data_IF_429907998915
#
_entry.id   IF_429907998915
#
_cell.length_a   1.000
_cell.length_b   1.000
_cell.length_c   1.000
_cell.angle_alpha   90.00
_cell.angle_beta   90.00
_cell.angle_gamma   90.00
#
_symmetry.space_group_name_H-M   'P 1'
#
loop_
_entity.id
_entity.type
_entity.pdbx_description
1 polymer ?
#
# COMPACT_ATOMS: atom_id res chain seq x y z
N UNK A 1 29.65 13.21 -22.30
CA UNK A 1 28.16 13.15 -22.89
C UNK A 1 27.45 12.83 -21.35
N UNK A 2 27.55 12.04 -20.20
CA UNK A 2 26.54 12.27 -19.32
C UNK A 2 26.28 13.07 -18.42
N UNK A 3 27.11 14.76 -18.74
CA UNK A 3 26.48 16.07 -18.10
C UNK A 3 24.87 16.22 -18.94
N UNK A 4 24.98 16.17 -20.44
CA UNK A 4 24.29 16.59 -21.24
C UNK A 4 22.90 16.07 -20.96
N UNK A 5 23.32 14.26 -21.02
CA UNK A 5 21.88 12.96 -20.52
C UNK A 5 21.19 13.65 -19.49
N UNK A 6 22.17 13.79 -17.96
CA UNK A 6 21.95 13.72 -16.79
C UNK A 6 20.68 15.50 -16.75
N UNK A 7 21.24 16.63 -17.43
CA UNK A 7 20.78 17.82 -17.44
C UNK A 7 19.41 17.75 -18.08
N UNK A 8 19.56 16.92 -19.55
CA UNK A 8 17.56 16.66 -20.12
C UNK A 8 16.65 16.16 -19.29
N UNK A 9 17.46 14.62 -18.73
CA UNK A 9 16.69 13.95 -17.34
C UNK A 9 16.17 14.62 -16.50
N UNK A 10 17.15 15.57 -15.94
CA UNK A 10 16.58 16.73 -14.63
C UNK A 10 15.43 17.86 -15.20
N UNK A 11 15.53 18.25 -16.41
CA UNK A 11 14.47 19.10 -17.03
C UNK A 11 13.42 18.27 -17.43
N UNK A 12 13.53 17.26 -17.61
CA UNK A 12 12.24 15.98 -17.99
C UNK A 12 11.40 15.98 -17.26
N UNK A 13 12.29 15.73 -15.40
CA UNK A 13 11.55 15.48 -14.35
C UNK A 13 11.03 16.87 -13.68
N UNK A 14 11.02 17.59 -14.04
CA UNK A 14 10.52 18.95 -13.52
C UNK A 14 9.54 18.96 -13.58
N UNK A 15 8.14 19.18 -12.75
CA UNK A 15 6.86 19.44 -12.36
C UNK A 15 6.16 17.66 -12.57
N UNK A 16 7.38 16.58 -12.47
CA UNK A 16 6.72 14.89 -12.43
C UNK A 16 6.67 14.82 -11.38
N UNK A 17 5.65 13.74 -10.83
CA UNK A 17 5.75 12.46 -9.70
C UNK A 17 6.83 11.85 -8.77
N UNK A 18 8.24 11.92 -9.89
CA UNK A 18 9.55 11.69 -9.56
C UNK A 18 8.81 9.58 -8.61
N UNK A 19 9.78 9.23 -7.70
CA UNK A 19 9.81 8.46 -6.52
C UNK A 19 9.22 8.33 -5.77
N UNK A 20 7.86 7.20 -5.78
CA UNK A 20 6.90 7.33 -4.21
C UNK A 20 6.92 6.18 -3.75
N UNK A 21 6.69 5.70 -2.29
CA UNK A 21 6.84 4.59 -1.74
C UNK A 21 5.60 3.60 -2.53
N UNK A 22 4.10 3.90 -3.11
CA UNK A 22 3.92 3.00 -3.52
C UNK A 22 4.34 2.40 -5.01
N UNK A 23 4.55 3.40 -5.79
CA UNK A 23 5.19 2.98 -6.45
C UNK A 23 6.65 2.15 -6.76
N UNK A 24 7.29 2.33 -5.63
CA UNK A 24 8.65 1.67 -5.14
C UNK A 24 7.97 0.08 -4.80
N UNK A 25 6.55 -0.11 -4.08
CA UNK A 25 6.02 -1.37 -3.42
C UNK A 25 5.47 -2.18 -4.73
N UNK A 26 4.73 -1.47 -5.36
CA UNK A 26 3.97 -1.68 -6.48
C UNK A 26 5.19 -2.63 -7.67
N UNK A 27 6.96 -2.01 -7.60
CA UNK A 27 7.79 -2.11 -8.71
C UNK A 27 8.37 -3.74 -7.90
N UNK A 28 8.48 -3.60 -6.35
CA UNK A 28 9.13 -4.75 -5.85
C UNK A 28 8.10 -5.69 -5.82
N UNK A 29 7.08 -5.84 -5.63
CA UNK A 29 5.64 -6.78 -6.05
C UNK A 29 5.97 -7.42 -7.14
N UNK A 30 5.56 -6.67 -8.14
CA UNK A 30 6.04 -6.94 -9.82
C UNK A 30 7.28 -7.74 -9.79
N UNK A 31 7.89 -7.90 -9.35
CA UNK A 31 10.02 -8.30 -9.24
C UNK A 31 9.71 -9.50 -8.98
N UNK A 32 9.62 -9.39 -7.43
CA UNK A 32 9.35 -11.00 -6.55
C UNK A 32 8.33 -11.55 -7.61
N UNK A 33 7.31 -11.57 -7.99
CA UNK A 33 6.18 -12.04 -8.99
C UNK A 33 6.51 -12.69 -9.90
N UNK A 34 7.63 -11.76 -10.49
CA UNK A 34 8.13 -12.01 -11.67
C UNK A 34 9.50 -13.41 -11.86
N UNK A 35 9.75 -13.24 -10.58
CA UNK A 35 10.77 -14.42 -10.19
C UNK A 35 10.12 -15.72 -9.75
N UNK A 36 8.60 -15.63 -9.11
CA UNK A 36 8.01 -16.89 -9.23
C UNK A 36 7.43 -16.95 -10.38
N UNK A 37 6.97 -16.32 -11.51
CA UNK A 37 6.59 -16.65 -12.57
C UNK A 37 6.70 -18.23 -13.31
N UNK A 38 7.76 -18.36 -13.58
CA UNK A 38 8.09 -19.60 -13.81
C UNK A 38 7.78 -20.78 -13.40
N UNK A 39 7.42 -20.82 -11.75
CA UNK A 39 6.49 -21.93 -11.45
C UNK A 39 5.15 -21.87 -11.65
N UNK A 40 4.47 -20.64 -11.50
CA UNK A 40 3.02 -20.52 -11.64
C UNK A 40 2.61 -20.96 -13.24
N UNK A 41 3.27 -20.73 -14.33
CA UNK A 41 3.73 -20.90 -15.74
C UNK A 41 3.48 -22.16 -15.64
N UNK A 42 3.76 -23.32 -14.93
CA UNK A 42 3.56 -24.87 -15.47
C UNK A 42 1.85 -24.89 -14.86
N UNK A 43 1.61 -23.97 -14.07
CA UNK A 43 0.28 -24.15 -13.48
C UNK A 43 -1.05 -23.72 -14.38
N UNK A 44 -0.60 -23.21 -14.77
CA UNK A 44 -1.44 -21.70 -16.03
C UNK A 44 -0.89 -22.32 -17.46
N UNK A 45 -2.03 -23.06 -18.24
CA UNK A 45 -1.97 -22.83 -19.90
C UNK A 45 -1.08 -21.83 -20.26
N UNK A 46 -1.69 -20.55 -19.92
CA UNK A 46 -1.10 -19.08 -20.71
C UNK A 46 -0.08 -18.23 -19.66
N UNK A 47 0.67 -17.66 -20.25
CA UNK A 47 1.68 -16.69 -19.83
C UNK A 47 1.21 -15.15 -18.78
N UNK A 48 -0.49 -15.38 -18.11
CA UNK A 48 -1.21 -14.74 -17.28
C UNK A 48 -0.04 -13.67 -16.24
N UNK A 49 0.21 -14.63 -15.87
CA UNK A 49 0.96 -14.16 -14.53
C UNK A 49 2.25 -13.51 -15.06
N UNK A 50 2.88 -13.52 -16.36
CA UNK A 50 4.00 -12.46 -16.87
C UNK A 50 3.73 -11.04 -17.13
N UNK A 51 2.26 -11.28 -17.67
CA UNK A 51 1.35 -10.07 -18.33
C UNK A 51 1.37 -9.47 -16.93
N UNK A 52 0.82 -9.97 -15.75
CA UNK A 52 0.28 -8.68 -15.00
C UNK A 52 1.38 -8.40 -13.96
N UNK A 53 2.90 -8.89 -13.55
CA UNK A 53 3.59 -8.03 -14.03
C UNK A 53 4.10 -7.17 -14.58
N UNK A 54 4.28 -7.22 -16.08
CA UNK A 54 4.67 -6.42 -16.92
C UNK A 54 3.07 -5.11 -16.72
N UNK A 55 2.40 -5.10 -16.23
CA UNK A 55 1.33 -4.58 -16.48
C UNK A 55 1.92 -3.64 -14.98
N UNK A 56 2.19 -4.40 -14.05
CA UNK A 56 2.69 -3.45 -12.86
C UNK A 56 3.85 -2.55 -12.95
N UNK A 57 5.03 -3.52 -13.68
CA UNK A 57 5.80 -2.18 -14.13
C UNK A 57 5.95 -1.03 -14.76
N UNK A 58 4.90 -1.34 -16.47
CA UNK A 58 4.53 -0.08 -16.95
C UNK A 58 3.45 1.19 -15.91
N UNK A 59 2.94 0.45 -14.77
CA UNK A 59 1.90 1.15 -14.88
C UNK A 59 3.05 2.13 -12.85
N UNK A 60 3.83 1.13 -12.70
CA UNK A 60 5.14 2.06 -11.84
C UNK A 60 5.99 3.30 -12.58
N UNK A 61 6.01 3.17 -14.15
CA UNK A 61 7.04 3.39 -15.31
C UNK A 61 6.21 4.92 -15.30
N UNK A 62 4.18 4.63 -15.43
CA UNK A 62 3.72 5.70 -16.01
C UNK A 62 3.79 6.70 -14.68
N UNK A 63 3.00 6.02 -13.56
CA UNK A 63 3.26 6.74 -12.09
C UNK A 63 4.09 8.00 -12.10
N UNK A 64 5.28 7.31 -12.24
CA UNK A 64 6.64 8.44 -12.09
C UNK A 64 6.47 9.04 -13.31
N UNK A 65 6.66 9.05 -14.31
CA UNK A 65 6.31 10.05 -15.58
C UNK A 65 5.14 11.30 -15.09
N UNK A 66 3.98 11.03 -14.18
CA UNK A 66 2.82 11.41 -14.17
C UNK A 66 3.12 12.67 -13.80
N UNK A 67 2.19 13.89 -14.49
CA UNK A 67 2.70 15.14 -14.12
C UNK A 67 1.30 15.64 -13.14
N UNK A 68 0.24 15.05 -12.49
CA UNK A 68 -0.60 14.98 -12.06
C UNK A 68 -0.13 14.31 -10.41
N UNK A 69 0.76 15.43 -9.61
CA UNK A 69 1.82 15.61 -8.59
C UNK A 69 0.76 14.94 -7.28
N UNK A 70 -0.12 16.31 -7.40
CA UNK A 70 -1.33 16.26 -6.50
C UNK A 70 -2.27 15.09 -6.15
N UNK A 71 -2.33 14.42 -6.95
CA UNK A 71 -3.50 13.15 -6.93
C UNK A 71 -2.47 12.18 -6.48
N UNK A 72 -1.04 12.18 -7.18
CA UNK A 72 -0.29 10.59 -6.67
C UNK A 72 0.29 11.00 -5.36
N UNK A 73 0.52 12.01 -4.73
CA UNK A 73 0.92 12.14 -3.17
C UNK A 73 -0.47 11.44 -2.34
N UNK A 74 -1.63 12.38 -2.87
CA UNK A 74 -2.71 11.69 -2.05
C UNK A 74 -2.97 10.14 -2.17
N UNK A 75 -2.78 9.52 -3.23
CA UNK A 75 -2.86 8.03 -3.49
C UNK A 75 -1.75 7.62 -2.23
N UNK A 76 -0.73 7.85 -2.48
CA UNK A 76 0.96 7.31 -1.65
C UNK A 76 0.61 7.70 -0.19
N UNK A 77 -0.21 8.83 0.58
CA UNK A 77 -0.67 8.66 1.96
C UNK A 77 -1.62 8.38 2.04
N UNK A 78 -2.68 7.46 1.44
CA UNK A 78 -3.69 6.89 1.91
C UNK A 78 -2.99 5.36 1.80
N UNK A 79 -2.02 5.10 0.94
CA UNK A 79 -1.22 3.76 0.95
C UNK A 79 -0.28 4.27 2.30
N UNK A 80 0.47 4.79 2.52
CA UNK A 80 1.47 4.87 3.89
C UNK A 80 0.63 4.77 5.02
N UNK A 81 -0.23 5.41 5.01
CA UNK A 81 -1.55 5.07 6.15
C UNK A 81 -2.01 4.04 6.51
N UNK A 82 -2.65 3.09 5.74
CA UNK A 82 -2.90 1.80 5.23
C UNK A 82 -1.56 0.66 5.96
N UNK A 83 -0.25 0.64 5.34
CA UNK A 83 0.88 -0.06 5.51
C UNK A 83 1.40 0.09 7.28
N UNK A 84 1.26 1.20 8.21
CA UNK A 84 1.30 1.95 9.26
C UNK A 84 0.23 1.27 9.92
N UNK A 85 -1.09 1.28 9.71
CA UNK A 85 -1.97 0.47 10.66
C UNK A 85 -2.06 -0.99 10.07
N UNK A 86 -1.03 -1.79 9.07
CA UNK A 86 -1.09 -3.17 8.94
C UNK A 86 -0.09 -3.33 10.10
N UNK A 87 1.51 -2.54 9.79
CA UNK A 87 2.59 -2.32 10.61
C UNK A 87 1.82 -2.24 12.42
N UNK A 88 1.16 -2.18 12.72
CA UNK A 88 0.70 -1.19 14.22
C UNK A 88 -0.15 -2.61 14.40
N UNK A 89 -0.96 -3.67 13.37
CA UNK A 89 -1.74 -4.80 13.80
C UNK A 89 -1.23 -5.51 13.58
N UNK A 90 -0.50 -6.25 13.26
CA UNK A 90 1.09 -6.82 13.31
C UNK A 90 2.07 -7.08 14.69
N UNK A 91 2.46 -5.91 14.81
CA UNK A 91 3.25 -5.67 15.95
C UNK A 91 2.20 -5.94 17.28
N UNK A 92 0.83 -5.20 17.31
CA UNK A 92 0.11 -5.71 18.77
C UNK A 92 -0.60 -6.60 18.56
N UNK A 93 -0.56 -7.73 17.49
CA UNK A 93 -1.30 -8.90 17.36
C UNK A 93 -1.57 -9.73 18.72
N UNK A 94 -0.45 -10.15 19.44
CA UNK A 94 -0.24 -10.56 21.04
C UNK A 94 -0.84 -9.95 21.78
N UNK A 95 -1.22 -8.95 22.28
CA UNK A 95 -1.71 -7.81 23.46
C UNK A 95 -2.73 -7.33 23.29
N UNK A 96 -2.82 -6.88 21.94
CA UNK A 96 -4.31 -5.98 21.56
C UNK A 96 -4.72 -6.07 19.84
N UNK A 97 -6.66 -6.16 20.01
CA UNK A 97 -7.03 -6.00 18.44
C UNK A 97 -7.65 -4.72 18.26
N UNK A 98 -7.42 -4.46 17.00
CA UNK A 98 -7.58 -2.84 16.71
C UNK A 98 -8.78 -3.53 15.78
N UNK A 99 -9.72 -2.72 16.27
CA UNK A 99 -11.10 -2.58 15.96
C UNK A 99 -11.44 -1.22 14.86
N UNK A 100 -12.68 -1.36 14.06
CA UNK A 100 -13.03 0.12 13.36
C UNK A 100 -13.77 0.64 13.89
N UNK A 101 -14.51 1.38 14.24
CA UNK A 101 -15.35 2.17 14.42
C UNK A 101 -16.34 2.34 13.40
N UNK A 102 -17.80 1.77 13.36
CA UNK A 102 -18.92 1.45 12.24
C UNK A 102 -19.06 3.12 12.00
N UNK A 103 -19.08 3.96 12.85
CA UNK A 103 -19.68 5.39 12.87
C UNK A 103 -18.76 6.22 11.81
N UNK A 104 -17.41 6.41 12.82
CA UNK A 104 -16.39 7.12 11.94
C UNK A 104 -15.24 6.37 11.03
N UNK A 105 -15.11 5.19 11.63
CA UNK A 105 -14.47 5.13 10.77
C UNK A 105 -12.74 4.70 11.55
N UNK A 106 -12.79 5.32 12.81
CA UNK A 106 -11.76 5.06 13.81
C UNK A 106 -11.12 4.05 14.09
N UNK A 107 -9.68 3.81 14.20
CA UNK A 107 -9.22 2.59 14.76
C UNK A 107 -9.26 2.27 16.29
N UNK A 108 -9.73 1.77 17.10
CA UNK A 108 -9.90 1.58 18.27
C UNK A 108 -8.67 0.32 18.96
N UNK A 109 -8.29 0.88 19.82
CA UNK A 109 -6.95 -0.81 20.22
C UNK A 109 -8.04 -0.99 21.83
N UNK A 110 -7.98 -2.37 21.36
CA UNK A 110 -8.58 -2.94 22.97
C UNK A 110 -7.34 -4.13 23.33
N UNK A 111 -7.67 -4.39 24.35
CA UNK A 111 -6.84 -5.40 25.10
C UNK A 111 -7.36 -6.42 24.62
N UNK A 112 -6.68 -7.83 24.15
CA UNK A 112 -7.00 -9.05 24.15
C UNK A 112 -7.21 -10.02 25.53
N UNK A 113 -8.18 -11.04 25.21
CA UNK A 113 -8.06 -11.70 26.57
C UNK A 113 -9.50 -11.11 27.88
N UNK A 114 -10.17 -9.83 27.38
CA UNK A 114 -11.56 -9.63 28.10
C UNK A 114 -13.05 -10.77 27.81
N UNK A 115 -12.67 -10.99 26.95
CA UNK A 115 -14.15 -12.18 26.54
C UNK A 115 -14.82 -11.01 25.49
N UNK A 116 -16.43 -11.50 25.87
CA UNK A 116 -17.36 -10.25 25.46
C UNK A 116 -17.15 -8.82 25.94
N UNK A 117 -16.75 -7.48 25.23
CA UNK A 117 -16.57 -6.27 25.67
C UNK A 117 -17.42 -5.26 25.26
N UNK A 118 -17.97 -4.70 25.92
CA UNK A 118 -18.32 -3.21 25.03
C UNK A 118 -17.54 -2.05 24.78
N UNK A 119 -16.96 -1.32 23.34
CA UNK A 119 -16.31 -0.35 22.90
C UNK A 119 -17.24 0.31 22.96
N UNK A 120 -16.75 1.24 23.37
CA UNK A 120 -17.22 3.16 22.86
C UNK A 120 -16.30 3.69 22.58
N UNK A 121 -16.92 4.57 21.28
CA UNK A 121 -16.05 5.41 20.34
C UNK A 121 -15.52 6.46 21.04
N UNK A 122 -14.29 6.85 21.29
CA UNK A 122 -14.47 8.66 22.15
C UNK A 122 -14.10 9.60 21.00
N UNK A 123 -14.16 9.25 19.77
CA UNK A 123 -14.78 10.39 18.69
C UNK A 123 -15.91 10.48 18.85
N UNK A 124 -16.94 10.12 18.08
CA UNK A 124 -18.73 9.37 17.98
C UNK A 124 -19.46 9.31 18.86
N UNK A 125 -18.96 8.48 20.11
CA UNK A 125 -19.40 7.67 21.04
C UNK A 125 -20.49 6.64 20.53
N UNK A 126 -20.25 6.32 19.69
CA UNK A 126 -20.91 4.69 18.71
C UNK A 126 -20.38 3.78 19.69
N UNK A 127 -21.54 2.84 20.51
CA UNK A 127 -20.80 2.08 21.15
C UNK A 127 -21.41 0.72 20.54
N UNK A 128 -20.30 -0.64 20.50
CA UNK A 128 -20.61 -2.15 19.60
C UNK A 128 -19.89 -3.08 20.50
N UNK A 129 -20.40 -3.79 20.54
CA UNK A 129 -19.89 -5.16 21.59
C UNK A 129 -19.21 -6.23 20.62
N UNK A 130 -17.63 -6.84 21.09
CA UNK A 130 -17.04 -7.56 20.28
C UNK A 130 -16.13 -8.37 21.33
N UNK A 131 -15.89 -9.27 20.83
CA UNK A 131 -14.61 -10.51 21.22
C UNK A 131 -13.70 -10.63 21.27
N UNK A 132 -12.91 -10.47 22.33
CA UNK A 132 -11.33 -10.03 21.99
C UNK A 132 -10.61 -11.46 22.16
#
# INVERSE_FOLDING_TARGET
MWNKIRWHLQRFMIGRNGRDELMTAVSYAALILYIFAPWFDKILPFPLFRMICWMGIFYSLFRFCSKDVHRRREENQKFLREMEFLKLRISMRKTHKIYRCKGCGRKIRVPRGKGKIEISCPLCGNKFIRRT
#
